data_IF_561469598403
#
_entry.id   IF_561469598403
#
_cell.length_a   1.000
_cell.length_b   1.000
_cell.length_c   1.000
_cell.angle_alpha   90.00
_cell.angle_beta   90.00
_cell.angle_gamma   90.00
#
_symmetry.space_group_name_H-M   'P 1'
#
loop_
_entity.id
_entity.type
_entity.pdbx_description
1 polymer ?
#
# COMPACT_ATOMS: atom_id res chain seq x y z
N UNK A 1 21.77 -4.41 28.07
CA UNK A 1 22.89 -3.15 27.61
C UNK A 1 22.25 -2.55 26.80
N UNK A 2 21.91 -1.35 26.82
CA UNK A 2 21.04 -0.27 25.79
C UNK A 2 22.29 0.29 25.13
N UNK A 3 22.25 -0.58 23.75
CA UNK A 3 23.08 0.21 22.59
C UNK A 3 22.42 1.68 22.62
N UNK A 4 23.13 2.45 22.70
CA UNK A 4 23.36 3.62 22.01
C UNK A 4 23.22 4.31 20.53
N UNK A 5 22.07 4.31 20.01
CA UNK A 5 21.95 4.74 18.50
C UNK A 5 23.11 5.59 18.44
N UNK A 6 23.93 5.73 18.04
CA UNK A 6 25.06 7.11 17.41
C UNK A 6 24.35 7.44 16.37
N UNK A 7 23.60 8.79 16.42
CA UNK A 7 22.95 9.36 15.65
C UNK A 7 23.94 9.33 13.85
N UNK A 8 23.84 9.56 12.98
CA UNK A 8 24.78 9.11 11.81
C UNK A 8 24.46 10.80 11.79
N UNK A 9 25.60 11.56 11.81
CA UNK A 9 26.01 12.87 11.21
C UNK A 9 24.93 13.80 11.29
N UNK A 10 25.28 15.13 12.02
CA UNK A 10 24.83 16.05 11.94
C UNK A 10 24.39 16.94 10.96
N UNK A 11 23.34 16.45 10.46
CA UNK A 11 22.59 16.40 8.93
C UNK A 11 21.62 17.59 9.79
N UNK A 12 21.90 18.86 9.53
CA UNK A 12 20.46 19.87 9.45
C UNK A 12 19.21 19.11 8.88
N UNK A 13 18.12 19.36 9.65
CA UNK A 13 16.87 19.03 8.89
C UNK A 13 16.49 19.47 7.82
N UNK A 14 17.07 20.63 7.65
CA UNK A 14 16.50 21.17 6.38
C UNK A 14 17.41 20.65 4.94
N UNK A 15 18.19 19.34 5.12
CA UNK A 15 18.84 18.60 4.50
C UNK A 15 18.66 17.31 4.33
N UNK A 16 17.14 17.26 4.85
CA UNK A 16 16.50 15.62 4.95
C UNK A 16 15.69 15.48 4.09
N UNK A 17 15.76 15.01 3.27
CA UNK A 17 14.68 14.34 2.13
C UNK A 17 13.65 12.63 2.82
N UNK A 18 12.65 13.35 3.34
CA UNK A 18 12.12 12.38 3.89
C UNK A 18 12.05 11.13 3.35
N UNK A 19 11.52 11.26 1.61
CA UNK A 19 11.08 10.02 1.06
C UNK A 19 12.16 9.69 0.48
N UNK A 20 13.65 9.85 0.56
CA UNK A 20 14.58 8.82 -0.14
C UNK A 20 14.84 7.85 0.66
N UNK A 21 14.27 6.67 -0.16
CA UNK A 21 14.26 5.09 -0.10
C UNK A 21 15.19 4.57 0.70
N UNK A 22 16.65 5.46 0.28
CA UNK A 22 17.92 4.73 1.05
C UNK A 22 17.77 4.99 2.55
N UNK A 23 17.13 5.85 3.12
CA UNK A 23 16.77 6.19 4.58
C UNK A 23 16.17 5.01 5.25
N UNK A 24 15.02 4.42 4.77
CA UNK A 24 14.43 3.21 4.50
C UNK A 24 15.04 1.82 4.82
N UNK A 25 15.46 2.03 3.36
CA UNK A 25 16.24 0.37 3.13
C UNK A 25 17.82 0.41 4.20
N UNK A 26 18.03 1.47 4.75
CA UNK A 26 19.15 1.51 5.57
C UNK A 26 18.57 1.66 7.27
N UNK A 27 17.76 1.82 7.47
CA UNK A 27 16.88 1.96 8.55
C UNK A 27 17.39 2.81 9.84
N UNK A 28 17.74 4.16 8.53
CA UNK A 28 18.28 5.77 9.35
C UNK A 28 16.96 6.76 9.44
N UNK A 29 16.17 5.98 8.81
CA UNK A 29 14.84 7.13 8.88
C UNK A 29 14.17 7.41 10.34
N UNK A 30 14.15 6.44 11.07
CA UNK A 30 13.51 7.16 12.34
C UNK A 30 13.89 7.68 13.36
N UNK A 31 15.32 8.07 13.59
CA UNK A 31 15.69 9.18 14.43
C UNK A 31 15.44 10.28 13.30
N UNK A 32 15.62 10.54 11.95
CA UNK A 32 14.94 11.96 11.99
C UNK A 32 13.47 12.40 11.90
N UNK A 33 12.72 11.07 11.82
CA UNK A 33 11.41 11.43 12.32
C UNK A 33 11.21 11.35 13.50
N UNK A 34 12.03 11.28 14.62
CA UNK A 34 11.97 11.19 15.96
C UNK A 34 12.46 13.05 16.15
N UNK A 35 13.39 13.38 15.52
CA UNK A 35 13.74 14.96 15.60
C UNK A 35 12.91 15.67 14.73
N UNK A 36 12.11 15.60 13.80
CA UNK A 36 11.60 16.21 13.48
C UNK A 36 9.96 16.47 14.16
N UNK A 37 9.86 15.67 14.90
CA UNK A 37 8.08 15.46 15.22
C UNK A 37 8.67 16.84 17.00
N UNK A 38 9.84 16.33 17.38
CA UNK A 38 10.65 17.25 18.53
C UNK A 38 10.61 18.83 18.07
N UNK A 39 11.54 19.25 16.98
CA UNK A 39 11.97 20.61 16.47
C UNK A 39 10.82 20.93 15.06
N UNK A 40 10.48 20.17 14.14
CA UNK A 40 10.03 20.54 12.74
C UNK A 40 8.98 19.58 12.48
N UNK A 41 7.61 19.72 13.27
CA UNK A 41 6.63 18.82 13.05
C UNK A 41 6.13 18.53 11.70
N UNK A 42 6.41 19.88 10.90
CA UNK A 42 5.61 19.85 9.61
C UNK A 42 6.59 20.65 9.16
N UNK A 43 7.53 19.78 8.70
CA UNK A 43 9.04 19.67 7.49
C UNK A 43 8.68 19.94 6.27
N UNK A 44 9.03 21.04 5.21
CA UNK A 44 9.36 21.88 3.88
C UNK A 44 10.42 21.27 3.34
N UNK A 45 10.39 19.88 2.70
CA UNK A 45 11.71 19.36 1.75
C UNK A 45 11.33 20.36 0.49
N UNK A 46 12.62 20.57 0.18
CA UNK A 46 12.60 21.85 -0.75
C UNK A 46 12.97 20.85 -2.41
N UNK A 47 14.04 20.07 -2.24
CA UNK A 47 14.33 19.57 -3.15
C UNK A 47 14.36 17.98 -2.88
N UNK A 48 13.53 16.91 -3.99
CA UNK A 48 13.56 15.76 -4.26
C UNK A 48 13.36 14.93 -5.29
N UNK A 49 13.17 14.17 -5.52
CA UNK A 49 13.14 13.11 -7.12
C UNK A 49 11.45 13.55 -7.58
N UNK A 50 10.74 13.74 -6.37
CA UNK A 50 9.32 13.84 -6.49
C UNK A 50 8.81 14.91 -6.51
N UNK A 51 9.89 16.44 -6.90
CA UNK A 51 9.65 17.39 -6.70
C UNK A 51 9.16 18.15 -4.93
N UNK A 52 9.19 19.10 -4.56
CA UNK A 52 8.84 19.97 -3.34
C UNK A 52 7.64 19.50 -2.30
N UNK A 53 7.88 19.20 -1.62
CA UNK A 53 6.79 18.52 -0.28
C UNK A 53 7.06 18.85 0.85
N UNK A 54 5.57 18.59 1.90
CA UNK A 54 5.41 18.68 3.17
C UNK A 54 5.61 17.37 4.06
N UNK A 55 6.31 17.25 4.51
CA UNK A 55 6.06 15.93 6.18
C UNK A 55 5.23 16.30 6.90
N UNK A 56 4.63 16.05 7.24
CA UNK A 56 3.83 15.63 8.58
C UNK A 56 3.89 14.76 9.51
N UNK A 57 4.24 15.00 10.83
CA UNK A 57 5.09 13.78 11.53
C UNK A 57 4.28 13.54 13.09
N UNK A 58 3.48 14.38 13.44
CA UNK A 58 2.93 14.18 14.31
C UNK A 58 1.55 13.50 14.52
N UNK A 59 1.29 12.64 15.57
CA UNK A 59 -0.36 12.09 15.00
C UNK A 59 -1.42 12.71 14.58
N UNK A 60 -1.50 13.97 16.00
CA UNK A 60 -2.70 15.12 15.47
C UNK A 60 -2.70 15.76 14.46
N UNK A 61 -1.90 16.35 13.98
CA UNK A 61 -1.28 17.08 12.72
C UNK A 61 -1.31 15.99 11.24
N UNK A 62 -1.32 15.13 11.77
CA UNK A 62 -1.64 13.73 10.68
C UNK A 62 -3.16 13.86 10.38
N UNK A 63 -3.70 13.61 11.42
CA UNK A 63 -5.37 13.59 11.78
C UNK A 63 -6.02 14.58 11.10
N UNK A 64 -5.09 15.82 12.11
CA UNK A 64 -5.99 17.11 11.06
C UNK A 64 -5.89 17.26 9.71
N UNK A 65 -4.53 16.22 8.69
CA UNK A 65 -4.55 17.09 7.50
C UNK A 65 -5.57 15.60 6.50
N UNK A 66 -5.70 14.63 6.83
CA UNK A 66 -6.38 13.25 6.94
C UNK A 66 -7.77 13.50 6.92
N UNK A 67 -8.13 14.10 7.86
CA UNK A 67 -10.04 14.67 8.42
C UNK A 67 -10.10 15.58 6.94
N UNK A 68 -9.31 16.45 6.94
CA UNK A 68 -9.67 17.93 6.25
C UNK A 68 -9.89 17.63 5.02
N UNK A 69 -10.53 16.26 4.39
CA UNK A 69 -10.87 16.34 2.70
C UNK A 69 -10.90 17.89 2.21
N UNK A 70 -11.60 18.65 2.43
CA UNK A 70 -12.29 20.25 1.97
C UNK A 70 -10.55 20.48 1.36
N UNK A 71 -9.96 20.74 2.14
CA UNK A 71 -8.42 21.59 1.97
C UNK A 71 -7.39 20.63 1.52
N UNK A 72 -7.18 19.51 1.89
CA UNK A 72 -5.95 18.42 1.30
C UNK A 72 -7.25 17.37 0.39
N UNK A 73 -6.82 17.42 -0.60
CA UNK A 73 -6.88 16.06 -1.46
C UNK A 73 -6.78 15.49 -1.96
N UNK A 74 -7.20 14.24 -1.56
CA UNK A 74 -6.67 12.94 -2.70
C UNK A 74 -6.97 12.58 -3.68
N UNK A 75 -7.46 13.50 -4.86
CA UNK A 75 -8.05 13.31 -6.02
C UNK A 75 -6.99 13.02 -6.49
N UNK A 76 -6.60 12.25 -7.33
CA UNK A 76 -5.84 12.15 -8.64
C UNK A 76 -5.06 12.81 -9.63
N UNK A 77 -6.34 14.30 -9.65
CA UNK A 77 -5.88 15.31 -10.29
C UNK A 77 -5.08 16.26 -9.80
N UNK A 78 -4.75 15.77 -8.60
CA UNK A 78 -4.39 17.41 -7.50
C UNK A 78 -3.05 16.28 -6.75
N UNK A 79 -2.73 15.07 -7.12
CA UNK A 79 -1.45 14.24 -7.27
C UNK A 79 -1.93 13.04 -6.83
N UNK A 80 -2.83 12.59 -5.93
CA UNK A 80 -3.81 11.40 -5.37
C UNK A 80 -3.05 11.55 -3.89
N UNK A 81 -2.54 9.94 -3.92
CA UNK A 81 -2.08 10.14 -2.58
C UNK A 81 -0.92 9.29 -2.46
N UNK A 82 0.16 9.21 -3.72
CA UNK A 82 1.46 8.81 -3.88
C UNK A 82 2.09 10.11 -4.28
N UNK A 83 3.02 10.26 -3.52
CA UNK A 83 4.15 10.93 -3.75
C UNK A 83 4.97 11.52 -4.97
N UNK A 84 5.14 10.20 -5.91
CA UNK A 84 4.98 9.74 -7.14
C UNK A 84 4.08 10.38 -7.90
N UNK A 85 4.63 11.44 -8.64
CA UNK A 85 3.09 11.24 -9.81
C UNK A 85 2.96 9.96 -11.00
N UNK A 86 4.04 9.72 -11.62
CA UNK A 86 4.17 8.48 -12.37
C UNK A 86 3.02 7.51 -12.17
N UNK A 87 3.35 7.11 -10.22
CA UNK A 87 2.60 6.22 -10.19
C UNK A 87 1.14 6.56 -9.94
N UNK A 88 0.58 7.62 -10.23
CA UNK A 88 -0.96 7.97 -10.52
C UNK A 88 -0.91 7.13 -11.72
N UNK A 89 -0.26 7.47 -12.53
CA UNK A 89 -0.16 7.35 -14.18
C UNK A 89 -1.15 8.87 -14.91
N UNK A 90 -0.50 8.33 -16.19
CA UNK A 90 -1.49 9.96 -16.72
C UNK A 90 -2.93 10.23 -16.58
N UNK A 91 -3.37 10.64 -15.32
CA UNK A 91 -4.54 10.67 -15.16
C UNK A 91 -5.11 11.43 -16.90
N UNK A 92 -4.74 11.98 -17.96
CA UNK A 92 -5.45 12.14 -19.17
C UNK A 92 -5.07 11.15 -20.28
N UNK A 93 -3.55 10.05 -19.63
CA UNK A 93 -3.77 9.19 -20.88
C UNK A 93 -4.65 8.03 -20.81
N UNK A 94 -4.00 6.95 -21.85
CA UNK A 94 -4.92 6.15 -22.36
C UNK A 94 -5.04 4.49 -21.07
N UNK A 95 -4.73 5.13 -20.11
CA UNK A 95 -4.82 3.69 -18.89
C UNK A 95 -4.42 4.51 -17.62
N UNK A 96 -5.43 4.90 -17.32
CA UNK A 96 -6.35 5.19 -15.83
C UNK A 96 -7.56 4.77 -15.21
N UNK A 97 -6.78 3.92 -14.01
CA UNK A 97 -8.26 3.11 -13.38
C UNK A 97 -8.10 3.66 -11.83
N UNK A 98 -8.99 4.93 -11.91
CA UNK A 98 -9.19 5.80 -10.67
C UNK A 98 -10.44 4.92 -9.93
N UNK A 99 -9.86 4.88 -8.50
CA UNK A 99 -10.32 3.91 -7.69
C UNK A 99 -10.62 5.24 -6.45
N UNK A 100 -11.75 5.06 -5.25
CA UNK A 100 -12.32 5.41 -4.44
C UNK A 100 -11.18 5.95 -3.42
N UNK A 101 -10.52 5.50 -3.27
CA UNK A 101 -8.89 6.12 -2.50
C UNK A 101 -8.49 7.20 -3.39
N UNK A 102 -8.28 7.76 -4.21
CA UNK A 102 -7.63 8.37 -4.92
C UNK A 102 -9.08 9.49 -5.87
N UNK A 103 -10.43 9.55 -5.10
CA UNK A 103 -11.42 10.70 -5.32
C UNK A 103 -11.05 11.25 -3.93
N UNK A 104 -12.17 12.47 -4.39
CA UNK A 104 -12.66 13.14 -3.61
C UNK A 104 -14.31 13.26 -3.88
N UNK A 105 -14.78 13.76 -1.96
CA UNK A 105 -16.49 13.86 -2.36
C UNK A 105 -16.97 14.87 -3.50
N UNK A 106 -18.03 14.63 -4.27
CA UNK A 106 -19.25 13.34 -4.09
C UNK A 106 -18.85 12.18 -4.42
N UNK A 107 -18.03 12.00 -5.43
CA UNK A 107 -17.24 10.53 -6.14
C UNK A 107 -16.95 9.26 -4.98
N UNK A 108 -15.99 10.08 -3.94
CA UNK A 108 -16.01 8.99 -3.15
C UNK A 108 -16.98 8.34 -2.22
N UNK A 109 -17.82 9.34 -1.71
CA UNK A 109 -18.88 8.48 -0.48
C UNK A 109 -19.92 7.54 -1.05
N UNK A 110 -19.82 7.28 -2.40
CA UNK A 110 -21.11 6.05 -2.97
C UNK A 110 -20.09 5.07 -3.00
N UNK A 111 -19.07 5.05 -3.87
CA UNK A 111 -17.80 3.99 -4.03
C UNK A 111 -17.29 3.12 -2.79
N UNK A 112 -17.19 4.16 -1.98
CA UNK A 112 -16.13 3.83 0.13
C UNK A 112 -17.94 2.47 0.10
N UNK A 113 -19.03 3.50 0.23
CA UNK A 113 -19.87 2.88 1.02
C UNK A 113 -20.77 1.71 0.03
N UNK A 114 -20.13 1.25 -0.97
CA UNK A 114 -20.54 -0.17 -1.54
C UNK A 114 -19.64 -1.10 -1.17
N UNK A 115 -18.30 -1.41 -0.66
CA UNK A 115 -17.75 -1.82 -0.27
C UNK A 115 -17.38 -1.95 1.19
N UNK A 116 -18.16 -1.16 1.93
CA UNK A 116 -18.11 -0.92 3.16
C UNK A 116 -19.02 -2.17 3.94
N UNK A 117 -20.02 -1.89 3.55
CA UNK A 117 -20.59 -3.13 4.11
C UNK A 117 -20.09 -4.67 3.85
N UNK A 118 -19.50 -4.78 3.23
CA UNK A 118 -18.29 -6.61 3.04
C UNK A 118 -17.32 -6.53 4.32
N UNK A 119 -16.70 -5.24 4.53
CA UNK A 119 -15.84 -5.34 5.47
C UNK A 119 -16.27 -4.84 6.86
N UNK A 120 -17.45 -4.84 6.32
CA UNK A 120 -18.36 -4.37 8.18
C UNK A 120 -18.03 -5.98 9.72
N UNK A 121 -17.43 -5.06 10.47
CA UNK A 121 -17.59 -5.90 11.58
C UNK A 121 -18.26 -7.39 11.94
N UNK A 122 -19.38 -7.16 11.24
CA UNK A 122 -20.83 -7.94 11.71
C UNK A 122 -20.78 -8.94 10.27
N UNK A 123 -20.36 -8.60 9.14
CA UNK A 123 -19.90 -9.28 7.87
C UNK A 123 -18.38 -10.40 8.48
N UNK A 124 -17.57 -9.50 8.84
CA UNK A 124 -16.59 -10.32 8.77
C UNK A 124 -16.48 -11.02 10.02
N UNK A 125 -17.51 -11.18 11.00
CA UNK A 125 -17.73 -12.29 12.31
C UNK A 125 -18.10 -13.71 11.61
N UNK A 126 -18.84 -13.45 10.26
CA UNK A 126 -19.28 -14.64 9.63
C UNK A 126 -18.43 -15.59 8.92
N UNK A 127 -17.30 -14.76 8.60
CA UNK A 127 -16.16 -15.57 7.72
C UNK A 127 -15.14 -16.09 9.23
N UNK A 128 -15.54 -16.09 10.33
CA UNK A 128 -14.52 -16.53 11.47
C UNK A 128 -14.43 -18.41 11.37
N UNK A 129 -15.52 -19.05 10.84
CA UNK A 129 -15.99 -20.45 10.88
C UNK A 129 -14.99 -20.55 9.90
N UNK A 130 -15.00 -20.43 8.89
CA UNK A 130 -13.94 -20.24 7.46
C UNK A 130 -12.64 -20.40 7.35
N UNK A 131 -12.61 -19.13 8.16
CA UNK A 131 -11.36 -18.88 8.32
C UNK A 131 -10.54 -19.78 9.16
N UNK A 132 -11.17 -20.00 10.44
CA UNK A 132 -10.68 -21.07 11.63
C UNK A 132 -10.59 -22.63 10.44
N UNK A 133 -11.31 -23.13 10.07
CA UNK A 133 -11.41 -24.52 9.20
C UNK A 133 -10.12 -24.07 8.06
N UNK A 134 -10.49 -23.15 7.29
CA UNK A 134 -9.08 -23.39 6.40
C UNK A 134 -7.84 -23.34 7.05
N UNK A 135 -7.18 -22.60 8.18
CA UNK A 135 -6.08 -22.51 8.74
C UNK A 135 -5.78 -23.79 9.22
N UNK A 136 -6.87 -24.65 9.82
CA UNK A 136 -6.60 -25.72 9.97
C UNK A 136 -5.93 -27.14 9.10
N UNK A 137 -6.78 -26.83 7.89
CA UNK A 137 -6.38 -27.34 6.70
C UNK A 137 -4.73 -27.48 6.52
N UNK A 138 -5.01 -25.94 6.37
CA UNK A 138 -3.49 -25.55 6.21
C UNK A 138 -2.64 -25.82 6.94
N UNK A 139 -2.80 -25.61 7.88
CA UNK A 139 -1.28 -26.19 8.94
C UNK A 139 -1.32 -27.76 9.22
N UNK A 140 -2.35 -28.41 9.28
CA UNK A 140 -2.28 -29.83 9.07
C UNK A 140 -1.92 -30.38 7.60
N UNK A 141 -1.59 -29.42 6.72
CA UNK A 141 -0.67 -30.10 5.28
C UNK A 141 0.53 -29.75 5.18
N UNK A 142 1.19 -28.41 6.52
CA UNK A 142 2.59 -28.28 6.69
C UNK A 142 3.41 -29.50 6.48
N UNK A 143 4.64 -29.89 5.62
CA UNK A 143 6.38 -30.54 5.69
C UNK A 143 6.25 -30.90 7.37
N UNK A 144 6.21 -31.84 8.09
CA UNK A 144 7.00 -32.18 9.40
C UNK A 144 8.47 -32.59 9.14
N UNK A 145 9.55 -31.94 10.31
CA UNK A 145 10.78 -31.91 9.85
C UNK A 145 10.96 -31.87 8.55
N UNK A 146 11.01 -30.58 7.60
CA UNK A 146 11.57 -30.22 6.49
C UNK A 146 11.61 -28.43 6.58
N UNK A 147 12.49 -28.20 5.69
CA UNK A 147 12.19 -26.56 5.83
C UNK A 147 11.23 -26.21 4.54
N UNK A 148 10.64 -25.50 5.07
CA UNK A 148 9.67 -24.12 3.46
C UNK A 148 9.77 -22.94 3.65
N UNK A 149 9.28 -22.26 2.67
CA UNK A 149 8.81 -21.18 2.67
C UNK A 149 7.57 -20.66 3.58
N UNK A 150 7.45 -20.01 4.60
CA UNK A 150 6.03 -19.47 5.08
C UNK A 150 5.43 -18.40 4.95
N UNK A 151 6.13 -17.55 3.67
CA UNK A 151 5.03 -16.95 3.36
C UNK A 151 4.44 -17.50 2.60
N UNK A 152 5.03 -17.84 1.32
CA UNK A 152 4.66 -18.39 0.05
C UNK A 152 3.26 -19.48 0.56
N UNK A 153 3.54 -20.71 1.50
CA UNK A 153 3.04 -22.04 1.90
C UNK A 153 1.81 -21.48 2.75
N UNK A 154 2.11 -20.35 3.92
CA UNK A 154 0.95 -19.99 4.94
C UNK A 154 0.44 -18.75 4.75
N UNK A 155 1.02 -17.65 4.52
CA UNK A 155 0.75 -16.19 4.63
C UNK A 155 -0.04 -15.73 2.82
N UNK A 156 0.42 -15.95 2.31
CA UNK A 156 0.30 -16.00 0.74
C UNK A 156 -1.26 -16.72 0.36
N UNK A 157 -0.97 -18.08 0.73
CA UNK A 157 -1.54 -18.95 0.65
C UNK A 157 -3.39 -18.74 1.76
N UNK A 158 -3.13 -18.64 2.77
CA UNK A 158 -4.00 -18.05 3.24
C UNK A 158 -5.17 -16.76 3.52
N UNK A 159 -4.11 -15.58 2.89
CA UNK A 159 -4.65 -14.29 2.44
C UNK A 159 -5.50 -14.35 1.42
N UNK A 160 -5.14 -15.23 0.44
CA UNK A 160 -5.58 -15.16 -1.25
C UNK A 160 -6.99 -15.88 -0.75
N UNK A 161 -6.48 -17.23 -0.28
CA UNK A 161 -8.50 -18.19 0.05
C UNK A 161 -8.98 -16.77 0.38
N UNK A 162 -9.09 -16.45 1.45
CA UNK A 162 -9.63 -15.56 2.19
C UNK A 162 -10.01 -14.31 1.05
N UNK A 163 -9.20 -13.20 0.28
CA UNK A 163 -9.54 -13.11 -0.08
C UNK A 163 -10.36 -12.94 -1.87
N UNK A 164 -10.50 -13.65 -2.14
CA UNK A 164 -11.14 -14.95 -2.84
C UNK A 164 -12.56 -14.95 -2.69
N UNK A 165 -12.46 -15.29 -1.37
CA UNK A 165 -13.99 -15.70 -0.61
C UNK A 165 -14.85 -14.56 -0.40
N UNK A 166 -14.30 -12.82 0.02
CA UNK A 166 -14.27 -11.91 -0.24
C UNK A 166 -15.10 -11.34 -1.14
N UNK A 167 -14.42 -11.38 -2.04
CA UNK A 167 -15.02 -11.13 -4.00
C UNK A 167 -15.45 -11.88 -4.67
N UNK A 168 -16.16 -13.04 -4.10
CA UNK A 168 -16.58 -13.86 -4.78
C UNK A 168 -15.49 -14.60 -6.03
N UNK A 169 -14.56 -14.35 -6.00
CA UNK A 169 -13.35 -14.42 -6.82
C UNK A 169 -13.45 -15.92 -7.31
N UNK A 170 -13.23 -16.68 -8.64
CA UNK A 170 -12.67 -18.03 -9.09
C UNK A 170 -11.43 -18.72 -7.71
N UNK A 171 -11.70 -19.48 -7.10
CA UNK A 171 -10.97 -19.71 -6.20
C UNK A 171 -9.21 -20.62 -6.75
N UNK A 172 -9.85 -21.32 -7.99
CA UNK A 172 -8.87 -21.86 -8.50
C UNK A 172 -7.39 -20.93 -8.84
N UNK A 173 -8.31 -19.26 -9.37
CA UNK A 173 -7.38 -18.72 -9.76
C UNK A 173 -7.01 -17.49 -8.96
N UNK A 174 -7.09 -17.97 -7.33
CA UNK A 174 -6.89 -17.09 -6.18
C UNK A 174 -5.42 -16.49 -6.11
N UNK A 175 -4.73 -17.03 -7.10
CA UNK A 175 -2.95 -16.87 -6.78
C UNK A 175 -3.04 -15.64 -7.62
N UNK A 176 -3.69 -15.28 -8.74
CA UNK A 176 -3.46 -14.10 -9.41
C UNK A 176 -3.85 -12.84 -8.67
N UNK A 177 -4.59 -13.00 -7.77
CA UNK A 177 -4.78 -11.61 -6.76
C UNK A 177 -3.54 -11.15 -6.45
N UNK A 178 -2.61 -12.24 -6.05
CA UNK A 178 -1.19 -11.78 -5.21
C UNK A 178 -0.37 -11.37 -6.29
N UNK A 179 -0.19 -11.78 -7.50
CA UNK A 179 0.33 -11.64 -9.03
C UNK A 179 0.31 -9.87 -8.78
N UNK A 180 -1.05 -9.54 -9.07
CA UNK A 180 -1.70 -8.67 -9.60
C UNK A 180 -1.28 -7.43 -8.59
N UNK A 181 -1.41 -7.74 -7.22
CA UNK A 181 -1.00 -6.71 -6.01
C UNK A 181 0.31 -6.38 -6.18
N UNK A 182 1.33 -7.72 -6.23
CA UNK A 182 2.93 -7.13 -6.24
C UNK A 182 3.31 -6.31 -7.08
N UNK A 183 2.37 -6.86 -8.72
CA UNK A 183 2.57 -6.12 -9.87
C UNK A 183 2.31 -4.09 -9.72
N UNK A 184 1.04 -4.24 -8.97
CA UNK A 184 0.61 -2.80 -8.64
C UNK A 184 1.69 -2.15 -7.87
N UNK A 185 2.33 -2.70 -7.26
CA UNK A 185 3.12 -1.41 -5.90
C UNK A 185 4.69 -2.05 -6.98
N UNK A 186 5.15 -2.61 -7.70
CA UNK A 186 5.98 -2.66 -8.57
C UNK A 186 7.11 -1.85 -9.21
N UNK A 187 7.59 -1.01 -9.02
CA UNK A 187 8.49 -0.32 -10.13
C UNK A 187 8.77 -0.72 -11.65
N UNK A 188 8.88 -0.01 -12.90
CA UNK A 188 8.90 -0.84 -14.20
C UNK A 188 9.91 -1.55 -14.05
N UNK A 189 11.01 -1.60 -13.62
CA UNK A 189 12.68 -2.38 -13.58
C UNK A 189 12.44 -2.87 -12.33
N UNK A 190 11.84 -3.46 -11.83
CA UNK A 190 11.71 -4.09 -10.39
C UNK A 190 11.99 -5.74 -10.57
N UNK A 191 12.66 -6.65 -9.27
CA UNK A 191 12.79 -7.91 -10.32
C UNK A 191 11.16 -8.34 -10.06
N UNK A 192 9.99 -7.89 -9.74
CA UNK A 192 8.56 -8.61 -9.76
C UNK A 192 8.16 -8.25 -11.35
N UNK A 193 8.67 -7.50 -12.02
CA UNK A 193 8.08 -6.94 -13.22
C UNK A 193 9.36 -6.83 -14.58
N UNK A 194 10.19 -6.85 -14.13
CA UNK A 194 11.22 -6.61 -15.44
C UNK A 194 11.52 -5.53 -16.17
N UNK A 195 9.83 -5.07 -16.51
CA UNK A 195 9.79 -4.00 -17.59
C UNK A 195 8.63 -3.38 -17.36
N UNK A 196 8.25 -1.33 -17.49
CA UNK A 196 6.93 -0.86 -17.57
C UNK A 196 5.82 -1.34 -18.27
N UNK A 197 6.30 -2.15 -19.57
CA UNK A 197 5.52 -2.35 -20.19
C UNK A 197 4.67 -3.80 -19.98
N UNK A 198 5.49 -4.72 -19.43
CA UNK A 198 5.05 -5.87 -18.47
C UNK A 198 4.07 -5.29 -17.97
N UNK A 199 4.54 -4.19 -16.92
CA UNK A 199 3.84 -3.88 -15.77
C UNK A 199 1.87 -3.57 -15.72
N UNK A 200 2.09 -2.60 -17.17
CA UNK A 200 0.84 -2.37 -17.71
C UNK A 200 0.44 -3.47 -18.48
N UNK A 201 1.08 -4.18 -18.92
CA UNK A 201 0.19 -5.40 -19.94
C UNK A 201 -0.35 -6.58 -18.34
N UNK A 202 0.00 -6.82 -17.49
CA UNK A 202 -0.36 -7.46 -16.50
C UNK A 202 -1.58 -6.69 -15.64
N UNK A 203 -1.19 -5.52 -15.75
CA UNK A 203 -2.69 -4.63 -15.25
C UNK A 203 -3.80 -4.30 -15.79
N UNK A 204 -3.62 -4.40 -17.20
CA UNK A 204 -4.87 -4.78 -18.29
C UNK A 204 -5.72 -6.30 -18.08
N UNK A 205 -4.62 -7.05 -17.86
CA UNK A 205 -5.04 -8.59 -18.19
C UNK A 205 -5.88 -8.26 -16.66
N UNK A 206 -5.62 -7.75 -15.78
CA UNK A 206 -6.35 -7.98 -13.82
C UNK A 206 -7.58 -7.17 -14.06
N UNK A 207 -7.60 -6.10 -14.99
CA UNK A 207 -8.74 -5.04 -15.24
C UNK A 207 -9.81 -5.81 -16.31
N UNK A 208 -9.35 -6.70 -17.23
CA UNK A 208 -10.03 -7.09 -18.00
C UNK A 208 -10.64 -8.61 -17.43
N UNK A 209 -9.98 -9.75 -16.81
CA UNK A 209 -10.50 -10.49 -15.81
C UNK A 209 -11.77 -9.85 -15.17
N UNK A 210 -11.82 -8.59 -13.94
CA UNK A 210 -12.45 -8.27 -13.39
C UNK A 210 -14.09 -7.77 -13.88
N UNK A 211 -13.40 -7.03 -15.33
CA UNK A 211 -14.99 -6.72 -16.07
C UNK A 211 -15.76 -8.51 -16.67
N UNK A 212 -15.05 -9.68 -16.13
CA UNK A 212 -15.63 -10.58 -16.70
C UNK A 212 -16.52 -10.84 -15.87
N UNK A 213 -16.03 -11.13 -14.59
CA UNK A 213 -16.44 -11.75 -13.43
C UNK A 213 -17.80 -11.08 -13.09
#
# INVERSE_FOLDING_TARGET
MSASIQLAGNAALSDVNPADPKLFSQEKILPYFKQMRAEKPVHYCKESAYGPFWSVTRYDDIMAVDKNHQQFSSDAHYGGIMIDDDIVGDVNGDFFVQSFITMDQPEHGPQRKAVSKIVAPTSLQKFESIIRGRTQTLLDSLPVGEEFDWVDTVSIELTTMMLATLLDFPFEDRRKLTRWSDVTVAEGDSPVVGSQEQRIAELIECLEYFKKL
#
